data_IF_821530974968
#
_entry.id   IF_821530974968
#
_cell.length_a   1.000
_cell.length_b   1.000
_cell.length_c   1.000
_cell.angle_alpha   90.00
_cell.angle_beta   90.00
_cell.angle_gamma   90.00
#
_symmetry.space_group_name_H-M   'P 1'
#
loop_
_entity.id
_entity.type
_entity.pdbx_description
1 polymer ?
#
# COMPACT_ATOMS: atom_id res chain seq x y z
N UNK A 1 48.86 -19.48 -46.41
CA UNK A 1 48.51 -19.07 -44.83
C UNK A 1 46.96 -18.44 -44.48
N UNK A 2 46.08 -19.39 -43.88
CA UNK A 2 45.06 -19.00 -43.61
C UNK A 2 44.55 -18.39 -42.42
N UNK A 3 44.32 -17.59 -41.43
CA UNK A 3 44.38 -17.52 -40.12
C UNK A 3 43.11 -15.81 -40.53
N UNK A 4 41.49 -17.07 -40.01
CA UNK A 4 40.41 -16.13 -39.83
C UNK A 4 40.31 -16.04 -38.13
N UNK A 5 40.52 -14.94 -37.92
CA UNK A 5 40.18 -14.89 -36.69
C UNK A 5 39.18 -13.56 -36.68
N UNK A 6 37.64 -13.87 -36.71
CA UNK A 6 36.55 -13.01 -36.15
C UNK A 6 35.85 -13.53 -34.80
N UNK A 7 35.99 -12.63 -33.96
CA UNK A 7 35.92 -12.64 -32.68
C UNK A 7 34.78 -11.43 -32.85
N UNK A 8 33.73 -11.57 -32.31
CA UNK A 8 32.60 -10.81 -32.47
C UNK A 8 31.95 -11.07 -31.03
N UNK A 9 32.56 -9.99 -30.31
CA UNK A 9 32.09 -9.96 -28.73
C UNK A 9 30.97 -8.99 -28.76
N UNK A 10 29.73 -9.89 -29.54
CA UNK A 10 28.61 -8.83 -28.70
C UNK A 10 28.40 -9.05 -27.09
N UNK A 11 28.91 -7.96 -27.19
CA UNK A 11 28.38 -7.51 -25.57
C UNK A 11 27.08 -7.05 -25.36
N UNK A 12 26.22 -7.99 -25.13
CA UNK A 12 24.45 -7.50 -24.59
C UNK A 12 24.59 -7.00 -23.52
N UNK A 13 24.32 -5.93 -23.59
CA UNK A 13 23.93 -4.83 -22.41
C UNK A 13 23.03 -5.00 -22.30
N UNK A 14 22.58 -5.62 -21.41
CA UNK A 14 21.13 -6.17 -20.74
C UNK A 14 20.47 -4.70 -19.52
N UNK A 15 20.75 -3.68 -20.52
CA UNK A 15 19.56 -2.20 -20.01
C UNK A 15 18.63 -3.51 -18.66
N UNK A 16 19.10 -3.28 -17.23
CA UNK A 16 18.16 -3.63 -16.08
C UNK A 16 17.35 -2.46 -16.12
N UNK A 17 16.21 -2.53 -16.70
CA UNK A 17 14.99 -1.42 -16.78
C UNK A 17 14.51 -1.71 -14.82
N UNK A 18 15.18 -0.35 -14.28
CA UNK A 18 14.81 0.01 -13.14
C UNK A 18 13.19 0.11 -13.44
N UNK A 19 12.44 -0.51 -12.37
CA UNK A 19 11.13 0.23 -12.41
C UNK A 19 11.11 0.63 -10.92
N UNK A 20 10.91 2.08 -10.76
CA UNK A 20 10.56 2.59 -9.18
C UNK A 20 9.47 1.91 -9.14
N UNK A 21 9.30 1.40 -7.84
CA UNK A 21 8.34 0.87 -7.03
C UNK A 21 7.05 1.70 -7.05
N UNK A 22 5.72 1.01 -7.52
CA UNK A 22 4.88 1.98 -7.57
C UNK A 22 4.47 2.64 -5.44
N UNK A 23 4.09 3.74 -5.74
CA UNK A 23 3.81 4.06 -4.08
C UNK A 23 2.26 4.60 -4.72
N UNK A 24 1.41 4.85 -3.33
CA UNK A 24 -0.14 4.75 -3.22
C UNK A 24 -0.15 5.96 -2.05
N UNK A 25 -0.83 7.01 -1.82
CA UNK A 25 -0.64 7.64 -0.61
C UNK A 25 -2.61 7.01 -0.52
N UNK A 26 -2.27 7.17 0.63
CA UNK A 26 -3.56 6.32 2.14
C UNK A 26 -3.80 7.23 2.68
N UNK A 27 -5.30 7.79 2.84
CA UNK A 27 -5.78 8.18 3.90
C UNK A 27 -6.78 7.60 4.42
N UNK A 28 -6.39 7.46 5.85
CA UNK A 28 -7.38 6.71 6.98
C UNK A 28 -8.17 7.72 7.57
N UNK A 29 -9.41 7.34 8.34
CA UNK A 29 -10.03 8.16 9.11
C UNK A 29 -10.37 6.88 10.46
N UNK A 30 -10.29 6.85 11.38
CA UNK A 30 -10.68 5.89 12.35
C UNK A 30 -11.19 6.91 13.48
N UNK A 31 -12.55 6.41 14.01
CA UNK A 31 -13.62 6.47 14.83
C UNK A 31 -13.88 5.21 15.78
N UNK A 32 -14.13 5.93 17.20
CA UNK A 32 -14.71 5.02 18.52
C UNK A 32 -15.72 5.80 18.56
N UNK A 33 -17.31 5.01 18.85
CA UNK A 33 -18.37 5.66 18.82
C UNK A 33 -18.74 6.89 18.79
N UNK A 34 -18.25 7.24 16.84
CA UNK A 34 -18.97 8.29 16.24
C UNK A 34 -17.22 9.30 16.30
N UNK A 35 -16.74 9.34 17.63
CA UNK A 35 -15.42 10.50 17.78
C UNK A 35 -14.58 9.78 16.65
N UNK A 36 -13.47 11.10 16.01
CA UNK A 36 -12.37 10.75 15.47
C UNK A 36 -11.43 10.48 16.35
N UNK A 37 -10.35 9.43 16.49
CA UNK A 37 -9.39 9.06 17.31
C UNK A 37 -8.22 9.06 16.49
N UNK A 38 -7.76 8.86 15.49
CA UNK A 38 -6.78 9.30 14.41
C UNK A 38 -7.40 9.22 12.58
N UNK A 39 -6.40 10.23 12.28
CA UNK A 39 -6.71 10.39 10.41
C UNK A 39 -4.84 10.28 10.13
N UNK A 40 -4.53 9.21 9.92
CA UNK A 40 -3.06 9.15 9.60
C UNK A 40 -3.14 9.29 7.70
N UNK A 41 -2.17 9.86 6.98
CA UNK A 41 -2.34 9.58 5.55
C UNK A 41 -0.82 9.45 5.93
N UNK A 42 -0.46 7.78 4.94
CA UNK A 42 0.83 7.19 4.57
C UNK A 42 0.88 7.07 3.19
N UNK A 43 2.30 6.89 3.11
CA UNK A 43 3.09 7.24 1.77
C UNK A 43 3.30 5.59 1.36
N UNK A 44 3.12 4.43 0.94
CA UNK A 44 3.05 3.25 1.07
C UNK A 44 3.52 2.97 -0.12
N UNK A 45 4.65 1.59 -0.51
CA UNK A 45 4.59 0.91 -1.54
C UNK A 45 4.07 -0.23 -1.67
N UNK A 46 3.90 -0.34 -2.93
CA UNK A 46 3.22 -2.02 -3.61
C UNK A 46 4.16 -3.04 -2.60
N UNK A 47 3.02 -3.62 -2.06
CA UNK A 47 3.29 -5.14 -1.67
C UNK A 47 4.09 -4.87 -0.05
N UNK A 48 4.16 -3.88 0.21
CA UNK A 48 5.05 -3.38 1.56
C UNK A 48 3.86 -3.06 2.09
N UNK A 49 4.55 -3.56 4.21
CA UNK A 49 3.78 -3.31 5.20
C UNK A 49 3.93 -2.11 5.07
N UNK A 50 3.32 -0.94 5.73
CA UNK A 50 3.63 0.34 6.13
C UNK A 50 2.56 0.39 7.55
N UNK A 51 3.59 0.91 8.48
CA UNK A 51 2.83 0.86 10.17
C UNK A 51 3.08 2.54 10.44
N UNK A 52 2.09 2.50 11.23
CA UNK A 52 1.55 4.06 11.87
C UNK A 52 1.10 3.26 13.65
N UNK A 53 1.50 3.92 14.22
CA UNK A 53 1.31 4.00 15.83
C UNK A 53 1.10 5.68 16.06
N UNK A 54 0.35 5.19 17.29
CA UNK A 54 -0.33 6.46 18.10
C UNK A 54 -0.82 6.67 19.77
N UNK A 55 0.91 7.24 20.40
CA UNK A 55 0.89 6.66 21.70
C UNK A 55 1.09 4.77 21.93
N UNK A 56 0.58 4.71 23.31
CA UNK A 56 0.59 3.42 23.55
C UNK A 56 -0.36 2.44 22.83
N UNK A 57 -1.78 3.04 22.76
CA UNK A 57 -3.36 1.95 22.64
C UNK A 57 -3.65 2.05 21.64
N UNK A 58 -2.52 2.71 20.39
CA UNK A 58 -3.09 2.70 18.69
C UNK A 58 -2.11 2.08 18.31
N UNK A 59 -2.27 1.08 16.69
CA UNK A 59 -1.43 0.62 15.69
C UNK A 59 -2.22 0.51 14.81
N UNK A 60 -1.78 0.63 13.33
CA UNK A 60 -2.02 0.60 12.48
C UNK A 60 -0.96 -0.01 11.81
N UNK A 61 -1.61 -1.39 10.66
CA UNK A 61 -0.80 -1.51 9.61
C UNK A 61 -1.53 -1.93 8.49
N UNK A 62 -0.60 -1.51 7.35
CA UNK A 62 -1.79 -1.34 6.07
C UNK A 62 -0.82 -2.28 5.32
N UNK A 63 -0.91 -3.13 4.02
CA UNK A 63 -0.92 -3.20 3.23
C UNK A 63 -1.29 -2.90 1.83
N UNK A 64 -0.84 -2.51 0.81
CA UNK A 64 -1.52 -1.99 -0.33
C UNK A 64 -0.96 -3.17 -1.65
N UNK A 65 -1.88 -3.72 -1.86
CA UNK A 65 -1.74 -4.65 -3.41
C UNK A 65 -2.69 -4.70 -4.77
N UNK A 66 -1.73 -3.87 -6.02
CA UNK A 66 -2.46 -3.50 -6.36
C UNK A 66 -3.34 -4.46 -7.42
N UNK A 67 -4.24 -4.23 -8.04
CA UNK A 67 -5.10 -5.75 -8.76
C UNK A 67 -5.62 -4.59 -10.47
N UNK A 68 -6.01 -5.66 -10.88
CA UNK A 68 -6.76 -5.05 -12.40
C UNK A 68 -7.75 -4.40 -12.48
N UNK A 69 -7.90 -3.77 -13.77
CA UNK A 69 -9.34 -2.73 -13.64
C UNK A 69 -9.57 -1.69 -12.92
N UNK A 70 -8.31 -0.92 -12.44
CA UNK A 70 -7.73 0.49 -11.16
C UNK A 70 -8.63 0.14 -10.14
N UNK A 71 -8.70 -1.37 -9.42
CA UNK A 71 -8.94 -1.48 -8.07
C UNK A 71 -7.34 -1.87 -7.36
N UNK A 72 -7.75 -1.70 -6.24
CA UNK A 72 -6.51 -2.03 -5.47
C UNK A 72 -6.93 -2.78 -4.08
N UNK A 73 -6.26 -3.45 -3.25
CA UNK A 73 -6.45 -4.42 -2.70
C UNK A 73 -5.98 -3.49 -1.09
N UNK A 74 -6.40 -3.67 -0.34
CA UNK A 74 -6.20 -3.10 1.12
C UNK A 74 -6.35 -4.15 2.31
N UNK A 75 -5.27 -4.44 2.45
CA UNK A 75 -5.35 -5.09 3.89
C UNK A 75 -4.82 -4.78 5.36
N UNK A 76 -5.56 -4.21 6.23
CA UNK A 76 -4.99 -3.73 7.76
C UNK A 76 -5.15 -4.64 8.82
N UNK A 77 -4.30 -3.98 9.66
CA UNK A 77 -4.12 -4.72 10.79
C UNK A 77 -4.28 -3.42 11.92
N UNK A 78 -5.24 -3.52 13.12
CA UNK A 78 -5.71 -2.26 13.59
C UNK A 78 -5.89 -2.90 14.85
N UNK A 79 -5.19 -1.90 15.84
CA UNK A 79 -5.34 -2.55 17.23
C UNK A 79 -5.30 -0.73 17.78
N UNK A 80 -6.68 -1.18 18.73
CA UNK A 80 -7.42 -0.15 19.94
C UNK A 80 -6.83 -0.79 21.26
N UNK A 81 -5.77 -0.48 22.19
CA UNK A 81 -5.61 -0.85 23.44
C UNK A 81 -5.16 -2.49 23.10
N UNK A 82 -5.81 -3.35 23.96
CA UNK A 82 -5.84 -5.06 23.78
C UNK A 82 -6.72 -5.61 22.12
N UNK A 83 -7.54 -4.59 21.48
CA UNK A 83 -8.24 -5.27 20.94
C UNK A 83 -7.74 -4.88 18.59
N UNK A 84 -7.25 -5.98 18.58
CA UNK A 84 -7.01 -6.36 16.70
C UNK A 84 -8.37 -6.79 16.60
N UNK A 85 -8.32 -5.53 15.12
CA UNK A 85 -9.08 -6.18 14.10
C UNK A 85 -8.24 -6.24 12.49
N UNK A 86 -8.36 -7.19 11.63
CA UNK A 86 -8.12 -7.43 10.34
C UNK A 86 -8.71 -7.18 9.02
N UNK A 87 -9.55 -5.72 8.77
CA UNK A 87 -10.15 -5.65 8.00
C UNK A 87 -9.52 -5.47 6.62
N UNK A 88 -9.82 -5.89 5.52
CA UNK A 88 -9.83 -6.04 3.83
C UNK A 88 -10.45 -5.40 3.50
N UNK A 89 -10.41 -4.65 1.93
CA UNK A 89 -11.72 -4.22 0.98
C UNK A 89 -10.67 -4.10 -0.09
N UNK A 90 -11.30 -4.04 -0.95
CA UNK A 90 -11.10 -4.17 -2.90
C UNK A 90 -12.11 -2.61 -3.16
N UNK A 91 -11.14 -1.75 -3.65
CA UNK A 91 -11.78 -0.32 -3.97
C UNK A 91 -11.12 -0.06 -5.04
N UNK A 92 -12.03 0.96 -5.67
CA UNK A 92 -11.44 1.45 -6.91
C UNK A 92 -10.49 2.43 -6.00
N UNK A 93 -9.85 3.11 -7.41
CA UNK A 93 -8.69 4.47 -6.52
C UNK A 93 -9.65 5.80 -6.94
N UNK A 94 -9.07 6.49 -5.54
CA UNK A 94 -9.78 8.04 -5.40
C UNK A 94 -11.34 7.53 -4.94
N UNK A 95 -11.45 6.62 -4.57
CA UNK A 95 -13.16 6.51 -3.71
C UNK A 95 -13.49 6.29 -2.51
N UNK A 96 -13.57 6.58 -1.88
CA UNK A 96 -13.41 6.22 -0.36
C UNK A 96 -14.26 5.10 -0.20
N UNK A 97 -13.74 4.27 0.79
CA UNK A 97 -14.35 3.11 1.28
C UNK A 97 -14.38 3.21 2.65
N UNK A 98 -15.44 2.55 3.38
CA UNK A 98 -16.00 2.59 4.73
C UNK A 98 -16.29 0.93 5.10
N UNK A 99 -16.12 0.89 6.48
CA UNK A 99 -16.43 -0.51 7.16
C UNK A 99 -16.62 0.40 8.59
N UNK A 100 -17.92 -0.70 9.41
CA UNK A 100 -18.56 -0.31 10.65
C UNK A 100 -18.63 -1.41 11.30
N UNK A 101 -17.58 -1.42 12.51
CA UNK A 101 -17.28 -3.03 13.11
C UNK A 101 -17.84 -2.43 15.03
N UNK A 102 -19.06 -3.07 15.25
CA UNK A 102 -19.41 -2.68 16.52
C UNK A 102 -19.16 -0.76 16.60
N UNK A 103 -18.53 -0.69 17.97
CA UNK A 103 -18.37 1.19 17.95
C UNK A 103 -17.25 1.67 17.23
N UNK A 104 -16.73 0.54 16.30
CA UNK A 104 -15.62 1.48 15.37
C UNK A 104 -15.80 1.54 14.40
N UNK A 105 -15.11 2.36 13.44
CA UNK A 105 -15.84 2.65 11.90
C UNK A 105 -14.26 3.06 11.44
N UNK A 106 -13.71 2.56 10.63
CA UNK A 106 -12.39 2.58 9.19
C UNK A 106 -13.33 3.62 8.27
N UNK A 107 -12.81 4.58 7.78
CA UNK A 107 -12.92 4.89 6.51
C UNK A 107 -11.45 4.85 5.28
N UNK A 108 -11.24 4.83 4.51
CA UNK A 108 -10.23 5.11 3.46
C UNK A 108 -10.65 5.61 2.31
N UNK A 109 -8.99 6.25 1.79
CA UNK A 109 -8.70 6.57 -0.18
C UNK A 109 -7.67 5.97 -0.27
N UNK A 110 -7.37 6.00 -1.53
CA UNK A 110 -6.43 4.87 -1.48
C UNK A 110 -5.91 5.67 -2.82
N UNK A 111 -5.22 6.63 -3.60
CA UNK A 111 -4.13 7.15 -4.56
C UNK A 111 -3.06 6.99 -4.78
N UNK A 112 -3.04 7.10 -6.30
CA UNK A 112 -1.64 6.89 -7.04
C UNK A 112 -0.91 7.83 -6.67
N UNK A 113 0.72 7.96 -6.45
CA UNK A 113 1.77 8.84 -6.23
C UNK A 113 2.36 8.69 -7.29
N UNK A 114 2.53 9.98 -8.41
CA UNK A 114 3.11 9.64 -9.23
C UNK A 114 2.50 8.71 -10.48
N UNK A 115 1.79 9.70 -11.66
CA UNK A 115 1.08 9.34 -12.91
C UNK A 115 1.68 10.09 -13.94
#
# INVERSE_FOLDING_TARGET
MKIKVSLLVASLLASVVCFAAETYQVSTSFFKNGELVAAPMLIVEADKTASFILGDDFSYNLTITPKQDQTVGVATAVTFGSDTIKPSFILAYDKEASMEIGDKKLTLVVSKVGS
#
